data_IF_403847186651
#
_entry.id   IF_403847186651
#
_cell.length_a   1.000
_cell.length_b   1.000
_cell.length_c   1.000
_cell.angle_alpha   90.00
_cell.angle_beta   90.00
_cell.angle_gamma   90.00
#
_symmetry.space_group_name_H-M   'P 1'
#
loop_
_entity.id
_entity.type
_entity.pdbx_description
1 polymer ?
#
# COMPACT_ATOMS: atom_id res chain seq x y z
N UNK A 1 27.94 52.76 -35.72
CA UNK A 1 26.39 52.64 -35.71
C UNK A 1 25.62 51.26 -36.65
N UNK A 2 25.39 50.39 -34.89
CA UNK A 2 24.82 49.28 -35.60
C UNK A 2 23.56 48.86 -34.65
N UNK A 3 22.64 48.95 -34.83
CA UNK A 3 21.24 48.70 -34.23
C UNK A 3 21.25 47.13 -33.54
N UNK A 4 20.84 46.95 -32.47
CA UNK A 4 21.11 45.59 -31.78
C UNK A 4 19.40 45.16 -31.53
N UNK A 5 19.25 44.14 -32.38
CA UNK A 5 17.92 43.28 -32.45
C UNK A 5 17.32 43.00 -31.64
N UNK A 6 16.00 42.87 -30.66
CA UNK A 6 15.89 42.40 -29.27
C UNK A 6 15.03 41.27 -29.55
N UNK A 7 15.21 39.87 -29.66
CA UNK A 7 14.55 38.96 -29.58
C UNK A 7 13.51 38.63 -28.62
N UNK A 8 12.64 38.68 -28.48
CA UNK A 8 11.86 37.39 -27.74
C UNK A 8 11.09 36.94 -27.39
N UNK A 9 11.88 35.53 -26.81
CA UNK A 9 10.93 34.59 -26.81
C UNK A 9 10.10 34.51 -25.50
N UNK A 10 8.93 34.30 -26.41
CA UNK A 10 7.63 33.72 -25.25
C UNK A 10 7.52 32.57 -25.13
N UNK A 11 8.10 32.05 -24.00
CA UNK A 11 7.47 30.45 -24.01
C UNK A 11 6.54 30.57 -23.20
N UNK A 12 5.50 29.75 -24.55
CA UNK A 12 3.97 29.36 -23.87
C UNK A 12 4.36 27.86 -23.23
N UNK A 13 4.10 27.69 -21.27
CA UNK A 13 3.96 26.64 -21.01
C UNK A 13 2.58 26.30 -21.70
N UNK A 14 2.70 25.01 -22.04
CA UNK A 14 1.38 24.02 -22.55
C UNK A 14 0.87 23.37 -21.11
N UNK A 15 0.14 23.83 -20.50
CA UNK A 15 -0.57 22.99 -19.32
C UNK A 15 -1.27 22.09 -20.04
N UNK A 16 -0.84 20.93 -19.89
CA UNK A 16 -1.20 19.63 -19.94
C UNK A 16 -1.96 19.55 -19.04
N UNK A 17 -3.59 18.79 -19.44
CA UNK A 17 -4.68 18.67 -18.63
C UNK A 17 -4.73 16.82 -19.18
N UNK A 18 -4.01 16.38 -18.26
CA UNK A 18 -4.16 14.76 -18.20
C UNK A 18 -5.48 14.58 -17.50
N UNK A 19 -6.44 14.66 -17.67
CA UNK A 19 -8.01 13.71 -17.42
C UNK A 19 -7.67 12.19 -17.13
N UNK A 20 -7.61 11.73 -15.92
CA UNK A 20 -7.24 10.84 -15.25
C UNK A 20 -9.05 9.95 -15.35
N UNK A 21 -8.31 8.87 -15.92
CA UNK A 21 -9.81 8.13 -16.37
C UNK A 21 -10.15 7.64 -14.24
N UNK A 22 -11.49 7.85 -14.15
CA UNK A 22 -11.78 8.04 -12.83
C UNK A 22 -11.80 6.73 -12.91
N UNK A 23 -11.47 5.94 -11.52
CA UNK A 23 -11.61 4.38 -11.48
C UNK A 23 -13.08 3.50 -11.18
N UNK A 24 -13.43 2.90 -11.82
CA UNK A 24 -14.53 2.53 -12.23
C UNK A 24 -15.14 1.53 -10.32
N UNK A 25 -15.75 1.87 -9.71
CA UNK A 25 -15.72 1.21 -8.13
C UNK A 25 -16.31 -0.69 -8.27
N UNK A 26 -15.38 -1.59 -8.17
CA UNK A 26 -15.77 -2.88 -8.17
C UNK A 26 -15.74 -3.37 -6.99
N UNK A 27 -16.70 -5.00 -6.71
CA UNK A 27 -17.28 -5.29 -5.53
C UNK A 27 -16.76 -6.50 -5.74
N UNK A 28 -16.10 -7.11 -4.25
CA UNK A 28 -15.73 -7.97 -3.92
C UNK A 28 -16.47 -8.71 -2.86
N UNK A 29 -17.03 -9.93 -3.17
CA UNK A 29 -17.74 -10.68 -1.59
C UNK A 29 -18.92 -10.04 -0.50
N UNK A 30 -19.33 -9.00 -1.26
CA UNK A 30 -20.50 -7.50 -0.73
C UNK A 30 -19.81 -6.25 -0.46
N UNK A 31 -18.31 -6.32 -0.53
CA UNK A 31 -17.57 -5.39 -0.04
C UNK A 31 -16.98 -4.43 -1.90
N UNK A 32 -17.38 -3.23 -1.40
CA UNK A 32 -17.19 -2.18 -2.79
C UNK A 32 -15.87 -1.52 -2.11
N UNK A 33 -14.84 -1.23 -3.49
CA UNK A 33 -13.86 -1.07 -3.47
C UNK A 33 -14.27 0.63 -4.15
N UNK A 34 -14.05 1.63 -3.79
CA UNK A 34 -14.28 2.97 -5.18
C UNK A 34 -13.76 3.01 -6.31
N UNK A 35 -11.89 2.99 -5.83
CA UNK A 35 -10.96 2.52 -6.91
C UNK A 35 -11.10 1.74 -7.54
N UNK A 36 -11.85 0.20 -7.21
CA UNK A 36 -11.60 -0.92 -7.66
C UNK A 36 -10.51 -1.73 -7.84
N UNK A 37 -9.70 -2.09 -8.67
CA UNK A 37 -8.29 -3.39 -8.36
C UNK A 37 -7.57 -2.40 -7.78
N UNK A 38 -7.31 -0.86 -8.36
CA UNK A 38 -5.92 -0.05 -7.51
C UNK A 38 -5.83 -0.21 -6.28
N UNK A 39 -7.36 -0.09 -5.42
CA UNK A 39 -7.33 -0.50 -3.64
C UNK A 39 -6.26 -1.41 -3.28
N UNK A 40 -5.74 -2.37 -3.68
CA UNK A 40 -5.34 -3.17 -3.32
C UNK A 40 -3.89 -3.40 -3.37
N UNK A 41 -3.14 -3.62 -2.09
CA UNK A 41 -1.48 -4.01 -1.85
C UNK A 41 -1.14 -4.88 -3.20
N UNK A 42 0.04 -4.25 -3.26
CA UNK A 42 0.80 -5.17 -5.29
C UNK A 42 2.36 -5.05 -4.85
N UNK A 43 3.02 -4.76 -3.51
CA UNK A 43 4.29 -5.31 -3.11
C UNK A 43 4.24 -5.77 -2.12
N UNK A 44 5.06 -6.73 -1.48
CA UNK A 44 5.37 -7.47 -0.46
C UNK A 44 6.80 -7.37 -0.08
N UNK A 45 7.02 -6.35 1.10
CA UNK A 45 7.94 -5.99 1.78
C UNK A 45 8.56 -7.35 2.40
N UNK A 46 8.13 -7.85 3.59
CA UNK A 46 8.78 -9.26 3.98
C UNK A 46 7.45 -9.87 4.34
N UNK A 47 7.75 -11.29 4.19
CA UNK A 47 7.05 -13.06 4.21
C UNK A 47 7.68 -13.48 5.31
N UNK A 48 7.13 -13.59 6.97
CA UNK A 48 8.17 -14.75 7.30
C UNK A 48 6.90 -15.98 7.65
N UNK A 49 6.75 -16.31 7.31
CA UNK A 49 5.83 -17.85 7.29
C UNK A 49 6.05 -18.78 8.15
N UNK A 50 4.90 -19.13 9.58
CA UNK A 50 5.44 -20.36 10.19
C UNK A 50 5.51 -21.41 9.68
N UNK A 51 6.14 -22.40 10.74
CA UNK A 51 7.02 -23.51 10.42
C UNK A 51 5.57 -24.39 9.30
N UNK A 52 4.73 -24.42 10.13
CA UNK A 52 3.41 -25.12 9.47
C UNK A 52 2.99 -24.83 7.84
N UNK A 53 3.60 -23.84 7.51
CA UNK A 53 3.09 -23.49 6.03
C UNK A 53 3.68 -24.29 5.14
N UNK A 54 3.45 -24.73 3.80
CA UNK A 54 3.90 -25.10 2.65
C UNK A 54 3.30 -24.64 1.55
N UNK A 55 3.90 -24.62 0.45
CA UNK A 55 3.69 -25.03 -0.91
C UNK A 55 2.25 -25.33 -1.29
N UNK A 56 1.41 -24.82 -2.03
CA UNK A 56 1.57 -23.33 -2.87
C UNK A 56 1.71 -21.77 -1.33
N UNK A 57 1.28 -22.34 -0.37
CA UNK A 57 0.96 -21.20 0.55
C UNK A 57 2.05 -20.42 1.23
N UNK A 58 3.26 -20.90 1.04
CA UNK A 58 4.04 -20.22 1.31
C UNK A 58 4.46 -19.41 -0.34
N UNK A 59 4.03 -18.85 -1.21
CA UNK A 59 4.53 -17.95 -1.88
C UNK A 59 3.82 -16.69 -1.70
N UNK A 60 4.36 -15.80 -1.31
CA UNK A 60 4.14 -14.40 -0.88
C UNK A 60 2.97 -13.70 -2.12
N UNK A 61 3.77 -13.83 -3.40
CA UNK A 61 2.58 -13.34 -4.48
C UNK A 61 1.64 -13.73 -4.16
N UNK A 62 0.61 -14.54 -3.78
CA UNK A 62 -0.78 -15.20 -3.15
C UNK A 62 -1.66 -13.77 -3.11
N UNK A 63 -0.98 -13.16 -1.88
CA UNK A 63 -1.57 -12.38 -1.40
C UNK A 63 -1.88 -10.83 -2.08
N UNK A 64 -1.41 -10.69 -3.64
CA UNK A 64 -1.45 -9.40 -4.19
C UNK A 64 -2.30 -8.87 -4.93
N UNK A 65 -3.13 -7.93 -5.15
CA UNK A 65 -4.32 -7.39 -5.67
C UNK A 65 -5.46 -7.58 -5.83
N UNK A 66 -6.15 -7.82 -6.46
CA UNK A 66 -7.93 -7.97 -6.36
C UNK A 66 -8.02 -9.55 -5.35
N UNK A 67 -9.15 -10.16 -4.53
CA UNK A 67 -8.64 -11.77 -4.40
C UNK A 67 -9.29 -12.34 -5.26
N UNK A 68 -8.73 -13.34 -5.46
CA UNK A 68 -8.99 -14.25 -6.51
C UNK A 68 -9.26 -15.62 -6.36
N UNK A 69 -8.82 -15.68 -5.09
CA UNK A 69 -9.37 -17.00 -4.06
C UNK A 69 -8.02 -17.90 -3.79
N UNK A 70 -6.76 -17.68 -4.49
CA UNK A 70 -5.66 -17.99 -4.21
C UNK A 70 -4.79 -17.49 -2.72
N UNK A 71 -3.98 -17.92 -2.09
CA UNK A 71 -4.06 -17.67 -0.36
C UNK A 71 -2.60 -17.78 0.23
N UNK A 72 -1.76 -16.69 0.87
CA UNK A 72 -0.71 -17.46 1.80
C UNK A 72 -1.49 -18.14 3.00
N UNK A 73 -0.71 -18.57 3.67
CA UNK A 73 -0.80 -18.92 4.51
C UNK A 73 0.24 -18.19 6.17
N UNK A 74 -0.24 -17.74 7.25
CA UNK A 74 0.61 -16.66 8.03
C UNK A 74 1.49 -18.00 8.58
N UNK A 75 0.85 -18.71 9.07
CA UNK A 75 1.34 -19.80 10.15
C UNK A 75 1.54 -19.28 11.59
N UNK A 76 1.75 -20.73 12.57
CA UNK A 76 2.54 -20.74 13.87
C UNK A 76 3.90 -19.11 13.72
N UNK A 77 3.17 -17.92 14.58
CA UNK A 77 3.95 -17.00 14.59
C UNK A 77 4.39 -16.19 13.25
N UNK A 78 3.81 -16.62 12.32
CA UNK A 78 4.24 -15.97 10.80
C UNK A 78 3.37 -14.35 11.05
N UNK A 79 4.11 -13.78 9.79
CA UNK A 79 3.51 -12.29 9.45
C UNK A 79 3.86 -11.56 7.88
N UNK A 80 3.10 -10.97 7.59
CA UNK A 80 3.16 -10.34 6.19
C UNK A 80 3.57 -9.20 6.54
N UNK A 81 4.23 -8.61 5.79
CA UNK A 81 4.63 -6.71 5.94
C UNK A 81 3.94 -6.88 3.46
N UNK A 82 2.85 -6.20 3.63
CA UNK A 82 2.62 -5.56 1.88
C UNK A 82 2.79 -4.27 2.04
N UNK A 83 2.78 -3.44 0.85
CA UNK A 83 3.00 -1.95 0.75
C UNK A 83 1.67 -2.06 -0.44
N UNK A 84 0.92 -0.83 -0.59
CA UNK A 84 0.31 0.01 -1.22
C UNK A 84 1.24 1.67 -2.20
N UNK A 85 1.66 0.59 -3.15
CA UNK A 85 2.87 1.35 -3.89
C UNK A 85 2.17 2.32 -4.78
N UNK A 86 1.24 2.16 -5.59
CA UNK A 86 0.70 2.98 -6.45
C UNK A 86 -1.00 3.80 -5.85
N UNK A 87 -1.25 3.08 -4.71
CA UNK A 87 -2.24 3.91 -4.00
C UNK A 87 -1.80 3.87 -2.34
N UNK A 88 -2.74 4.36 -1.45
CA UNK A 88 -2.57 4.36 -0.27
C UNK A 88 -3.75 4.04 0.72
N UNK A 89 -3.48 3.08 2.31
CA UNK A 89 -5.02 3.41 3.23
C UNK A 89 -4.91 4.96 3.29
N UNK A 90 -6.07 5.44 3.92
CA UNK A 90 -6.09 6.61 4.30
C UNK A 90 -7.88 6.51 5.48
N UNK A 91 -8.05 7.60 5.64
CA UNK A 91 -9.25 7.36 6.71
C UNK A 91 -10.54 8.19 6.22
N UNK A 92 -11.36 7.26 6.05
CA UNK A 92 -12.81 7.57 5.27
C UNK A 92 -13.07 9.34 5.96
N UNK A 93 -12.81 9.37 7.62
CA UNK A 93 -13.23 10.15 7.92
C UNK A 93 -14.93 10.63 9.04
N UNK A 94 -15.16 9.13 8.30
CA UNK A 94 -16.82 9.11 9.19
C UNK A 94 -16.96 7.63 10.23
N UNK A 95 -17.55 6.37 10.26
CA UNK A 95 -17.83 5.13 10.77
C UNK A 95 -17.71 3.78 9.93
N UNK A 96 -17.80 4.17 8.95
CA UNK A 96 -17.81 3.25 7.40
C UNK A 96 -16.12 2.46 7.35
N UNK A 97 -16.01 1.10 6.82
CA UNK A 97 -14.85 0.68 7.03
C UNK A 97 -13.35 1.00 5.87
N UNK A 98 -12.28 1.14 6.74
CA UNK A 98 -11.13 2.06 5.52
C UNK A 98 -10.41 0.83 4.71
N UNK A 99 -10.46 -0.41 6.05
CA UNK A 99 -9.34 -1.75 5.37
C UNK A 99 -10.19 -2.49 5.40
N UNK A 100 -9.97 -3.39 4.37
CA UNK A 100 -10.54 -4.84 4.52
C UNK A 100 -9.33 -6.14 4.25
N UNK A 101 -9.59 -7.22 5.25
CA UNK A 101 -8.84 -8.48 5.34
C UNK A 101 -9.25 -9.61 4.47
N UNK A 102 -9.36 -9.87 2.52
CA UNK A 102 -9.93 -11.07 2.08
C UNK A 102 -8.84 -12.56 3.20
N UNK A 103 -9.75 -13.00 3.61
CA UNK A 103 -9.01 -14.58 4.55
C UNK A 103 -10.01 -15.50 3.80
N UNK A 104 -10.04 -17.11 3.96
CA UNK A 104 -10.09 -17.54 3.26
C UNK A 104 -10.27 -18.80 3.90
N UNK A 105 -11.60 -19.67 4.63
CA UNK A 105 -11.72 -21.11 5.23
C UNK A 105 -12.84 -20.81 5.73
N UNK A 106 -12.99 -22.19 6.70
CA UNK A 106 -13.79 -22.43 7.40
C UNK A 106 -14.02 -21.91 9.12
N UNK A 107 -12.72 -22.02 9.33
CA UNK A 107 -12.39 -21.44 10.57
C UNK A 107 -12.27 -20.43 11.54
N UNK A 108 -12.14 -20.25 12.38
CA UNK A 108 -12.40 -18.68 13.14
C UNK A 108 -10.48 -18.23 13.43
N UNK A 109 -10.02 -17.92 12.87
CA UNK A 109 -8.89 -17.56 13.29
C UNK A 109 -8.23 -16.17 13.69
N UNK A 110 -7.03 -15.56 14.29
CA UNK A 110 -6.72 -14.46 15.12
C UNK A 110 -5.35 -14.39 14.37
N UNK A 111 -5.87 -12.61 14.18
CA UNK A 111 -4.58 -12.13 13.90
C UNK A 111 -4.43 -10.87 13.96
N UNK A 112 -3.23 -10.29 14.18
CA UNK A 112 -3.33 -8.76 15.02
C UNK A 112 -2.58 -8.08 13.54
N UNK A 113 -3.47 -6.73 13.23
CA UNK A 113 -3.52 -5.83 12.19
C UNK A 113 -2.64 -4.60 12.86
N UNK A 114 -1.40 -4.18 11.91
CA UNK A 114 -0.84 -3.01 12.35
C UNK A 114 -0.48 -2.40 10.57
N UNK A 115 -0.49 -0.73 10.92
CA UNK A 115 -0.07 -0.02 9.59
C UNK A 115 0.94 1.03 9.86
N UNK A 116 1.44 1.28 8.78
CA UNK A 116 2.58 2.10 9.24
C UNK A 116 2.50 3.24 7.74
N UNK A 117 3.36 4.30 7.67
CA UNK A 117 4.01 5.28 7.17
C UNK A 117 5.20 5.19 6.38
N UNK A 118 5.80 4.42 7.30
CA UNK A 118 7.61 4.73 7.42
C UNK A 118 7.90 3.14 7.53
N UNK A 119 7.21 1.86 7.63
CA UNK A 119 7.96 0.77 8.43
C UNK A 119 8.70 0.82 9.50
N UNK A 120 8.86 2.28 10.65
CA UNK A 120 9.39 2.27 11.21
C UNK A 120 8.67 2.38 12.67
N UNK A 121 7.42 2.94 12.60
CA UNK A 121 6.45 3.52 13.54
C UNK A 121 5.13 2.68 13.16
N UNK A 122 5.13 2.08 13.94
CA UNK A 122 3.61 0.86 13.84
C UNK A 122 2.58 1.87 14.89
N UNK A 123 1.01 1.70 13.94
CA UNK A 123 -0.02 1.83 14.89
C UNK A 123 -0.62 0.20 14.75
N UNK A 124 -0.94 -0.10 15.82
CA UNK A 124 -1.66 -1.39 16.16
C UNK A 124 -2.97 -1.16 16.11
N UNK A 125 -3.57 -1.84 14.92
CA UNK A 125 -5.15 -1.92 15.00
C UNK A 125 -6.10 -2.72 15.72
N UNK A 126 -5.20 -3.72 16.32
CA UNK A 126 -5.89 -4.79 17.20
C UNK A 126 -5.98 -6.01 16.83
N UNK A 127 -5.85 -7.11 17.49
CA UNK A 127 -6.61 -8.61 16.88
C UNK A 127 -8.20 -8.81 16.21
N UNK A 128 -7.88 -9.20 14.86
CA UNK A 128 -9.31 -9.68 14.18
C UNK A 128 -9.34 -10.95 14.65
N UNK A 129 -10.54 -10.90 14.93
CA UNK A 129 -11.08 -12.79 14.88
C UNK A 129 -12.53 -12.51 13.88
N UNK A 130 -12.51 -13.59 12.66
CA UNK A 130 -13.27 -14.22 12.05
C UNK A 130 -13.32 -13.67 10.92
N UNK A 131 -13.56 -14.39 9.40
CA UNK A 131 -12.96 -14.15 8.32
C UNK A 131 -14.46 -14.11 7.31
N UNK A 132 -14.37 -13.04 6.22
CA UNK A 132 -13.30 -11.75 6.42
C UNK A 132 -13.70 -10.91 7.03
N UNK A 133 -13.12 -9.67 7.14
CA UNK A 133 -13.50 -8.48 8.23
C UNK A 133 -13.03 -7.18 7.69
N UNK A 134 -13.65 -6.53 7.90
CA UNK A 134 -13.27 -4.89 7.93
C UNK A 134 -13.23 -4.08 9.23
N UNK A 135 -12.03 -2.92 9.26
CA UNK A 135 -11.96 -2.30 10.04
C UNK A 135 -12.02 -1.26 9.53
N UNK A 136 -12.91 -0.16 10.17
CA UNK A 136 -12.26 1.30 10.63
C UNK A 136 -11.63 1.84 11.55
N UNK A 137 -10.65 2.68 10.62
CA UNK A 137 -9.25 3.14 11.23
C UNK A 137 -9.44 4.12 11.86
N UNK A 138 -10.70 5.38 11.53
CA UNK A 138 -10.72 6.66 12.02
C UNK A 138 -10.59 7.11 13.60
N UNK A 139 -11.31 5.69 14.45
CA UNK A 139 -11.15 6.32 15.86
C UNK A 139 -9.70 5.36 16.42
N UNK A 140 -9.14 4.64 15.96
CA UNK A 140 -7.75 3.86 16.53
C UNK A 140 -6.84 5.03 16.98
N UNK A 141 -6.52 4.92 18.11
CA UNK A 141 -5.64 5.66 18.82
C UNK A 141 -4.63 5.99 17.85
N UNK A 142 -3.98 6.80 17.65
CA UNK A 142 -2.39 7.18 16.98
C UNK A 142 -2.91 7.69 15.25
N UNK A 143 -4.20 7.09 15.26
CA UNK A 143 -4.26 7.65 13.29
C UNK A 143 -4.57 8.80 13.14
N UNK A 144 -4.02 9.35 12.19
CA UNK A 144 -4.20 10.65 12.08
C UNK A 144 -4.91 10.86 11.11
N UNK A 145 -6.09 11.75 10.77
CA UNK A 145 -7.19 11.83 9.99
C UNK A 145 -6.32 12.78 8.71
N UNK A 146 -6.90 11.65 7.61
CA UNK A 146 -6.87 11.73 5.80
C UNK A 146 -5.26 11.76 5.91
N UNK A 147 -4.57 11.37 6.76
CA UNK A 147 -2.64 10.24 6.57
C UNK A 147 -2.94 9.54 5.56
N UNK A 148 -1.63 9.39 5.08
CA UNK A 148 -1.59 8.03 4.16
C UNK A 148 -0.65 7.60 4.80
N UNK A 149 -1.32 6.36 4.78
CA UNK A 149 -0.69 4.71 5.30
C UNK A 149 -0.22 3.73 3.87
N UNK A 150 1.22 3.54 3.64
CA UNK A 150 1.58 2.56 2.97
C UNK A 150 1.42 1.14 2.59
N UNK A 151 1.81 1.04 4.12
CA UNK A 151 2.08 -0.24 4.86
C UNK A 151 0.80 -0.76 5.56
N UNK A 152 1.06 -2.12 5.87
CA UNK A 152 0.03 -3.01 6.45
C UNK A 152 0.93 -4.76 6.87
N UNK A 153 1.09 -4.65 8.08
CA UNK A 153 1.62 -5.93 8.43
C UNK A 153 0.33 -6.65 8.71
N UNK A 154 0.50 -7.87 9.04
CA UNK A 154 -0.19 -9.23 9.04
C UNK A 154 0.59 -10.07 10.47
N UNK A 155 0.06 -10.17 11.47
CA UNK A 155 0.88 -11.23 12.48
C UNK A 155 0.54 -12.52 12.94
N UNK A 156 0.22 -13.52 12.96
CA UNK A 156 -0.16 -14.57 14.03
C UNK A 156 -0.46 -14.41 15.48
N UNK A 157 -1.21 -14.63 16.23
CA UNK A 157 -1.15 -14.22 17.31
C UNK A 157 -1.64 -15.23 18.49
N UNK A 158 -2.20 -15.94 17.92
CA UNK A 158 -2.60 -17.37 18.43
C UNK A 158 -2.47 -18.65 17.58
N UNK A 159 -1.03 -19.05 18.20
CA UNK A 159 -0.78 -20.36 17.11
C UNK A 159 -1.40 -22.26 17.36
N UNK A 160 -1.53 -22.40 16.72
CA UNK A 160 -1.96 -24.29 16.32
C UNK A 160 -3.35 -24.18 16.80
N UNK A 161 -4.30 -22.95 15.38
CA UNK A 161 -5.74 -22.82 15.25
C UNK A 161 -5.83 -23.98 14.27
N UNK A 162 -5.01 -24.07 13.10
CA UNK A 162 -4.92 -25.16 12.44
C UNK A 162 -3.54 -25.61 12.25
N UNK A 163 -3.22 -26.06 10.73
CA UNK A 163 -1.83 -26.92 10.76
C UNK A 163 -1.35 -26.80 9.04
N UNK A 164 -0.66 -28.09 8.64
CA UNK A 164 -0.25 -28.00 7.39
C UNK A 164 -1.19 -28.40 6.58
N UNK A 165 -0.58 -27.53 5.34
CA UNK A 165 0.25 -26.78 4.54
C UNK A 165 -0.63 -25.68 4.53
N UNK A 166 -1.48 -25.06 4.90
CA UNK A 166 -2.54 -23.82 5.32
C UNK A 166 -2.44 -23.44 6.92
N UNK A 167 -1.52 -23.15 7.76
CA UNK A 167 -1.18 -22.66 8.96
C UNK A 167 -1.88 -21.72 8.89
N UNK A 168 -2.83 -20.96 9.93
CA UNK A 168 -3.66 -19.97 9.85
C UNK A 168 -2.76 -18.52 10.21
N UNK A 169 -3.46 -17.49 9.43
CA UNK A 169 -4.69 -17.25 9.06
C UNK A 169 -4.16 -16.87 7.08
N UNK A 170 -5.71 -17.90 6.67
CA UNK A 170 -5.14 -18.03 4.88
C UNK A 170 -5.47 -16.35 4.50
N UNK A 171 -4.36 -15.95 3.98
CA UNK A 171 -5.16 -14.29 3.36
C UNK A 171 -5.16 -14.21 2.26
N UNK A 172 -5.98 -13.73 1.25
CA UNK A 172 -6.40 -13.79 -0.38
C UNK A 172 -5.72 -12.36 -0.47
N UNK A 173 -6.26 -11.72 -0.21
CA UNK A 173 -5.97 -10.17 -0.29
C UNK A 173 -6.17 -9.36 0.63
N UNK A 174 -5.40 -7.86 0.40
CA UNK A 174 -5.48 -6.53 1.74
C UNK A 174 -6.09 -5.73 0.80
N UNK A 175 -7.35 -5.14 0.77
CA UNK A 175 -7.94 -4.09 0.16
C UNK A 175 -7.85 -2.38 1.01
N UNK A 176 -7.29 -1.46 0.65
CA UNK A 176 -7.93 -0.25 1.45
C UNK A 176 -9.13 0.09 0.17
N UNK A 177 -10.50 0.17 1.20
CA UNK A 177 -11.45 0.96 1.03
C UNK A 177 -11.61 2.16 0.64
N UNK A 178 -11.17 2.94 1.71
CA UNK A 178 -11.09 4.80 1.92
C UNK A 178 -9.50 4.39 1.65
N UNK A 179 -9.22 4.73 0.01
CA UNK A 179 -7.92 5.04 -0.63
C UNK A 179 -7.61 6.46 -1.26
N UNK A 180 -5.90 6.84 -0.83
CA UNK A 180 -5.76 7.66 -1.35
C UNK A 180 -4.64 7.95 -2.43
N UNK A 181 -3.81 8.35 -3.26
CA UNK A 181 -2.80 8.70 -4.03
C UNK A 181 -1.32 7.91 -3.24
N UNK A 182 -0.87 7.44 -4.00
CA UNK A 182 0.34 6.55 -3.63
C UNK A 182 1.49 7.95 -2.84
N UNK A 183 1.84 7.62 -1.90
CA UNK A 183 2.80 8.31 -0.57
C UNK A 183 4.18 8.78 -1.42
N UNK A 184 4.48 9.49 -1.92
CA UNK A 184 5.49 10.34 -2.77
C UNK A 184 6.95 9.87 -2.12
N UNK A 185 7.85 9.01 -2.55
CA UNK A 185 8.99 8.59 -1.84
C UNK A 185 10.07 9.94 -2.22
N UNK A 186 10.43 10.73 -1.36
CA UNK A 186 11.12 11.72 -1.56
C UNK A 186 12.77 10.89 -1.38
N UNK A 187 13.21 10.70 -2.10
CA UNK A 187 14.41 10.04 -1.88
C UNK A 187 15.45 11.23 -1.71
N UNK A 188 16.03 11.52 -0.43
CA UNK A 188 16.88 12.82 -0.52
C UNK A 188 18.19 12.50 -1.28
N UNK A 189 18.05 13.39 -2.20
CA UNK A 189 18.84 13.38 -3.52
C UNK A 189 18.66 13.92 -4.67
N UNK A 190 17.36 13.56 -4.90
CA UNK A 190 16.60 13.90 -6.48
C UNK A 190 16.82 15.98 -6.87
N UNK A 191 17.35 16.87 -5.93
CA UNK A 191 17.32 17.58 -6.12
C UNK A 191 18.87 18.18 -5.98
N UNK A 192 19.76 17.49 -5.71
CA UNK A 192 21.10 17.93 -5.44
C UNK A 192 21.27 17.20 -7.06
N UNK A 193 21.11 16.92 -7.97
CA UNK A 193 21.42 16.72 -9.37
C UNK A 193 21.20 17.57 -10.61
N UNK A 194 20.35 18.20 -10.12
CA UNK A 194 19.94 19.51 -11.27
C UNK A 194 20.71 20.84 -10.54
N UNK A 195 21.30 20.80 -9.48
CA UNK A 195 22.37 21.95 -9.41
C UNK A 195 23.74 22.02 -9.62
N UNK A 196 24.29 20.65 -9.92
CA UNK A 196 25.62 20.24 -10.01
C UNK A 196 25.89 20.59 -11.72
N UNK A 197 24.81 20.29 -12.16
CA UNK A 197 24.85 20.31 -13.97
C UNK A 197 24.80 21.67 -14.44
N UNK A 198 24.65 22.54 -14.22
CA UNK A 198 24.53 23.91 -14.34
C UNK A 198 26.03 24.84 -14.20
N UNK A 199 27.08 24.24 -13.22
CA UNK A 199 28.19 24.86 -12.71
C UNK A 199 29.22 24.35 -13.47
N UNK A 200 28.79 23.11 -13.88
CA UNK A 200 29.83 21.94 -14.81
C UNK A 200 29.83 23.03 -16.30
N UNK A 201 28.34 23.37 -16.86
CA UNK A 201 28.29 24.34 -18.27
C UNK A 201 29.31 25.53 -17.45
N UNK A 202 28.70 26.13 -16.92
CA UNK A 202 29.79 27.54 -16.77
C UNK A 202 31.04 27.49 -16.93
N UNK A 203 31.62 26.34 -16.32
CA UNK A 203 33.52 26.74 -16.05
C UNK A 203 33.42 25.96 -17.53
N UNK A 204 33.09 25.37 -18.53
CA UNK A 204 33.56 25.06 -19.89
C UNK A 204 34.10 25.90 -21.30
N UNK A 205 33.05 27.30 -20.63
CA UNK A 205 33.27 28.79 -21.56
C UNK A 205 34.18 29.06 -21.72
N UNK A 206 34.94 28.98 -20.69
CA UNK A 206 36.55 29.66 -20.37
C UNK A 206 37.46 29.54 -20.69
N UNK A 207 37.54 28.51 -21.98
CA UNK A 207 38.89 28.52 -22.78
C UNK A 207 38.89 28.49 -23.99
#
# INVERSE_FOLDING_TARGET
MFRTLSLAAVFGAALSLSTGAAAMPTTYSGITFPDGDISFADEVISFNPGPDVAAPHDDQNLVLGAPDGSHISLGDNGSIIVRFSDNSLTTSGDATADLHIFEVGARVEVFNIAISQDLVNWIDLGDLSGQPTSIDIDAVAGVVQFAQYSYVRLTDVDPNQTGSPFGEADIDAIGAISSAPPVAIHAPGALAFLGLGFAAMMLRRRR
#
